data_IF_368509537787
#
_entry.id   IF_368509537787
#
_cell.length_a   1.000
_cell.length_b   1.000
_cell.length_c   1.000
_cell.angle_alpha   90.00
_cell.angle_beta   90.00
_cell.angle_gamma   90.00
#
_symmetry.space_group_name_H-M   'P 1'
#
loop_
_entity.id
_entity.type
_entity.pdbx_description
1 polymer ?
#
# COMPACT_ATOMS: atom_id res chain seq x y z
N UNK A 1 4.27 8.88 -1.94
CA UNK A 1 2.88 7.86 -1.67
C UNK A 1 3.10 6.66 -0.19
N UNK A 2 2.59 5.95 0.64
CA UNK A 2 3.14 4.83 1.51
C UNK A 2 4.32 6.21 2.83
N UNK A 3 4.41 7.24 2.99
CA UNK A 3 5.65 7.82 3.61
C UNK A 3 5.60 6.89 5.18
N UNK A 4 4.60 7.10 6.00
CA UNK A 4 4.29 6.53 7.13
C UNK A 4 4.83 5.70 7.29
N UNK A 5 4.55 4.47 7.30
CA UNK A 5 4.69 3.25 7.77
C UNK A 5 6.23 2.73 7.31
N UNK A 6 6.53 3.68 5.93
CA UNK A 6 8.14 3.23 5.28
C UNK A 6 8.74 4.27 6.64
N UNK A 7 8.84 5.11 6.71
CA UNK A 7 9.71 5.84 7.38
C UNK A 7 10.09 5.71 9.05
N UNK A 8 9.31 5.02 9.63
CA UNK A 8 8.59 4.45 10.65
C UNK A 8 9.47 2.91 10.97
N UNK A 9 9.05 1.95 9.72
CA UNK A 9 9.30 0.58 9.70
C UNK A 9 10.75 -0.04 9.12
N UNK A 10 11.12 1.50 8.66
CA UNK A 10 12.58 0.32 8.11
C UNK A 10 13.92 0.80 8.86
N UNK A 11 14.21 0.11 10.10
CA UNK A 11 15.34 0.39 10.62
C UNK A 11 15.67 -0.95 10.83
N UNK A 12 15.32 -2.25 10.59
CA UNK A 12 15.73 -3.23 10.07
C UNK A 12 15.46 -3.81 9.00
N UNK A 13 16.53 -4.68 8.01
CA UNK A 13 16.03 -5.45 6.70
C UNK A 13 14.64 -6.46 7.02
N UNK A 14 15.02 -7.14 8.23
CA UNK A 14 14.07 -8.34 8.72
C UNK A 14 12.18 -7.79 9.08
N UNK A 15 12.36 -6.85 9.85
CA UNK A 15 11.14 -5.74 9.81
C UNK A 15 10.24 -5.05 8.70
N UNK A 16 11.51 -5.13 7.75
CA UNK A 16 10.44 -3.91 6.50
C UNK A 16 10.35 -4.98 5.60
N UNK A 17 11.22 -6.45 5.58
CA UNK A 17 10.42 -7.25 4.98
C UNK A 17 8.82 -8.02 4.74
N UNK A 18 9.13 -8.40 6.38
CA UNK A 18 7.84 -8.67 7.04
C UNK A 18 6.59 -7.84 6.29
N UNK A 19 6.38 -6.37 6.90
CA UNK A 19 5.93 -5.30 6.39
C UNK A 19 5.54 -5.40 4.80
N UNK A 20 6.52 -5.44 4.34
CA UNK A 20 6.93 -5.60 2.36
C UNK A 20 5.82 -6.23 2.04
N UNK A 21 6.41 -7.43 3.01
CA UNK A 21 5.33 -9.19 2.19
C UNK A 21 3.83 -8.62 2.80
N UNK A 22 3.59 -8.46 4.01
CA UNK A 22 1.80 -7.73 4.15
C UNK A 22 1.14 -6.95 3.26
N UNK A 23 1.63 -5.57 3.29
CA UNK A 23 1.16 -5.11 2.02
C UNK A 23 1.60 -5.74 1.16
N UNK A 24 2.34 -6.35 0.17
CA UNK A 24 1.78 -7.07 -1.19
C UNK A 24 0.78 -7.54 -1.05
N UNK A 25 0.53 -8.66 -0.11
CA UNK A 25 -0.68 -9.32 -0.10
C UNK A 25 -2.04 -8.57 0.42
N UNK A 26 -1.92 -7.57 0.99
CA UNK A 26 -3.60 -7.00 0.91
C UNK A 26 -3.66 -6.04 -0.21
N UNK A 27 -2.38 -5.87 -0.93
CA UNK A 27 -2.98 -4.61 -2.44
C UNK A 27 -3.23 -5.63 -3.19
N UNK A 28 -2.70 -6.69 -3.37
CA UNK A 28 -3.13 -8.64 -4.30
C UNK A 28 -3.95 -8.66 -3.73
N UNK A 29 -5.22 -8.31 -2.68
CA UNK A 29 -6.41 -8.58 -2.49
C UNK A 29 -7.15 -7.39 -2.33
N UNK A 30 -7.12 -6.78 -2.10
CA UNK A 30 -7.95 -5.28 -2.32
C UNK A 30 -8.06 -4.88 -3.46
N UNK A 31 -7.30 -4.81 -4.11
CA UNK A 31 -7.30 -3.79 -5.82
C UNK A 31 -8.41 -4.84 -6.31
N UNK A 32 -8.35 -5.90 -6.68
CA UNK A 32 -8.97 -6.72 -7.43
C UNK A 32 -10.77 -6.91 -6.85
N UNK A 33 -10.73 -6.52 -5.07
CA UNK A 33 -12.06 -6.85 -4.96
C UNK A 33 -12.37 -5.08 -4.80
N UNK A 34 -11.71 -4.55 -5.23
CA UNK A 34 -12.13 -2.98 -4.94
C UNK A 34 -12.33 -2.52 -6.57
N UNK A 35 -12.02 -3.93 -7.79
CA UNK A 35 -12.72 -3.52 -9.19
C UNK A 35 -13.67 -4.33 -9.32
N UNK A 36 -14.16 -5.54 -8.43
CA UNK A 36 -15.16 -6.05 -8.39
C UNK A 36 -16.35 -4.88 -7.90
N UNK A 37 -15.71 -4.45 -6.83
CA UNK A 37 -17.29 -3.22 -6.02
C UNK A 37 -17.08 -1.89 -6.97
N UNK A 38 -16.47 -1.40 -8.08
CA UNK A 38 -15.98 -0.22 -9.03
C UNK A 38 -17.33 -1.05 -9.78
N UNK A 39 -16.84 -2.03 -10.54
CA UNK A 39 -17.40 -2.79 -11.89
C UNK A 39 -19.21 -3.23 -11.16
N UNK A 40 -19.14 -3.33 -10.10
CA UNK A 40 -21.00 -4.14 -9.41
C UNK A 40 -21.63 -3.17 -8.54
N UNK A 41 -21.02 -2.29 -8.07
CA UNK A 41 -21.61 -1.12 -7.28
C UNK A 41 -21.51 0.36 -7.16
N UNK A 42 -20.93 0.36 -7.91
CA UNK A 42 -20.46 2.30 -8.36
C UNK A 42 -20.73 2.66 -9.73
N UNK A 43 -20.20 2.24 -10.31
CA UNK A 43 -20.71 2.31 -11.93
C UNK A 43 -21.92 2.79 -12.71
N UNK A 44 -22.09 3.53 -13.00
CA UNK A 44 -23.59 4.03 -13.76
C UNK A 44 -24.18 2.66 -14.40
N UNK A 45 -25.00 2.45 -13.50
CA UNK A 45 -26.24 1.46 -13.82
C UNK A 45 -25.52 0.11 -13.28
N UNK A 46 -25.02 -0.42 -12.71
CA UNK A 46 -24.60 -1.31 -12.32
C UNK A 46 -25.35 -1.86 -10.99
N UNK A 47 -26.17 -0.94 -10.75
CA UNK A 47 -27.42 -1.97 -9.97
C UNK A 47 -28.53 -2.47 -10.44
N UNK A 48 -28.31 -2.96 -11.95
CA UNK A 48 -29.57 -3.11 -12.60
C UNK A 48 -29.70 -4.79 -12.03
N UNK A 49 -29.53 -5.39 -11.24
CA UNK A 49 -29.63 -6.37 -10.57
C UNK A 49 -30.56 -6.33 -9.19
N UNK A 50 -30.55 -5.09 -8.94
CA UNK A 50 -31.07 -4.68 -7.78
C UNK A 50 -32.44 -3.96 -7.87
N UNK A 51 -32.88 -3.77 -8.90
CA UNK A 51 -34.38 -3.40 -9.46
C UNK A 51 -33.65 -1.99 -10.83
N UNK A 52 -34.91 -1.46 -11.59
CA UNK A 52 -34.62 -1.25 -12.83
C UNK A 52 -35.34 0.67 -12.61
N UNK A 53 -35.18 0.77 -10.96
CA UNK A 53 -35.54 2.08 -11.10
C UNK A 53 -34.09 2.95 -10.35
N UNK A 54 -33.04 2.50 -9.76
CA UNK A 54 -31.69 2.44 -9.23
C UNK A 54 -30.75 2.52 -10.27
N UNK A 55 -31.03 2.54 -11.81
CA UNK A 55 -29.89 2.73 -13.05
C UNK A 55 -29.32 3.90 -13.00
N UNK A 56 -29.73 5.21 -12.74
CA UNK A 56 -29.13 6.27 -13.05
C UNK A 56 -28.60 6.79 -11.21
N UNK A 57 -28.23 6.10 -10.18
CA UNK A 57 -27.69 6.96 -9.13
C UNK A 57 -26.11 6.78 -9.14
N UNK A 58 -25.48 7.85 -9.55
CA UNK A 58 -23.72 7.59 -9.40
C UNK A 58 -23.50 7.75 -7.88
N UNK A 59 -23.03 6.50 -7.68
CA UNK A 59 -23.02 6.24 -5.66
C UNK A 59 -21.18 6.77 -6.31
N UNK A 60 -20.52 7.09 -7.21
CA UNK A 60 -19.67 7.74 -7.17
C UNK A 60 -19.00 8.46 -6.14
N UNK A 61 -19.59 9.20 -5.08
CA UNK A 61 -18.90 10.12 -4.33
C UNK A 61 -18.84 8.50 -2.91
N UNK A 62 -19.75 7.69 -3.35
CA UNK A 62 -19.21 6.41 -1.74
C UNK A 62 -18.04 6.24 -2.18
N UNK A 63 -17.43 5.38 -3.05
CA UNK A 63 -16.15 5.25 -3.41
C UNK A 63 -15.07 5.25 -2.86
N UNK A 64 -14.60 6.23 -2.03
CA UNK A 64 -13.62 6.41 -1.05
C UNK A 64 -13.89 6.03 -0.09
N UNK A 65 -15.54 5.73 0.72
CA UNK A 65 -15.78 5.01 2.17
C UNK A 65 -15.95 3.82 1.86
N UNK A 66 -16.10 3.18 0.90
CA UNK A 66 -16.09 2.00 0.55
C UNK A 66 -14.78 1.25 0.30
N UNK A 67 -13.81 1.91 -0.42
CA UNK A 67 -12.43 1.47 -0.22
C UNK A 67 -11.97 1.46 0.80
N UNK A 68 -11.93 2.28 1.65
CA UNK A 68 -11.75 2.17 3.10
C UNK A 68 -11.66 1.25 3.66
N UNK A 69 -13.28 1.01 3.57
CA UNK A 69 -13.82 -0.36 4.65
C UNK A 69 -13.35 -1.62 4.03
N UNK A 70 -13.41 -1.33 2.84
CA UNK A 70 -12.24 -3.03 2.70
C UNK A 70 -11.09 -3.14 2.90
N UNK A 71 -10.41 -2.20 2.91
CA UNK A 71 -8.74 -2.02 3.02
C UNK A 71 -9.04 -2.58 5.03
N UNK A 72 -10.21 -1.77 5.37
CA UNK A 72 -9.89 -2.06 6.63
C UNK A 72 -10.54 -3.45 7.43
N UNK A 73 -11.46 -3.68 6.47
CA UNK A 73 -11.33 -5.06 6.87
C UNK A 73 -10.87 -6.77 6.27
N UNK A 74 -9.53 -6.52 5.14
CA UNK A 74 -8.24 -7.14 5.17
C UNK A 74 -7.50 -7.21 5.86
N UNK A 75 -6.94 -5.24 6.47
CA UNK A 75 -6.05 -5.32 7.57
C UNK A 75 -6.28 -6.04 8.75
N UNK A 76 -7.69 -5.97 9.28
CA UNK A 76 -7.99 -6.84 10.24
C UNK A 76 -7.87 -7.95 9.57
N UNK A 77 -8.29 -8.72 8.88
CA UNK A 77 -7.66 -10.10 8.75
C UNK A 77 -6.53 -10.84 8.78
N UNK A 78 -5.10 -9.93 8.52
CA UNK A 78 -4.25 -9.42 8.17
C UNK A 78 -3.46 -9.70 9.52
N UNK A 79 -3.96 -8.75 10.86
CA UNK A 79 -3.70 -8.71 11.65
C UNK A 79 -4.20 -9.59 12.68
N UNK A 80 -5.18 -10.88 12.14
CA UNK A 80 -5.68 -11.68 13.05
C UNK A 80 -4.28 -12.74 12.57
N UNK A 81 -3.56 -12.64 11.32
CA UNK A 81 -2.94 -13.93 10.69
C UNK A 81 -1.82 -13.54 11.23
N UNK A 82 -1.20 -12.71 11.30
CA UNK A 82 0.40 -12.24 11.86
C UNK A 82 0.19 -12.54 13.42
N UNK A 83 -0.62 -12.21 14.49
CA UNK A 83 -0.57 -13.04 15.60
C UNK A 83 -0.62 -14.16 15.87
N UNK A 84 -1.54 -14.73 15.11
CA UNK A 84 -1.36 -16.65 15.20
C UNK A 84 0.16 -16.74 14.61
N UNK A 85 0.63 -16.69 13.28
CA UNK A 85 1.65 -17.36 12.37
C UNK A 85 3.10 -16.75 13.30
N UNK A 86 3.33 -15.32 13.73
CA UNK A 86 4.24 -14.69 13.77
C UNK A 86 4.44 -13.51 14.82
N UNK A 87 4.28 -14.14 16.26
CA UNK A 87 4.65 -13.40 17.57
C UNK A 87 5.84 -11.68 17.18
N UNK A 88 6.79 -12.33 17.23
CA UNK A 88 8.08 -12.04 16.56
C UNK A 88 7.54 -10.52 15.86
N UNK A 89 7.18 -10.82 14.89
CA UNK A 89 6.80 -9.56 14.27
C UNK A 89 5.64 -8.94 14.57
N UNK A 90 4.41 -8.93 15.35
CA UNK A 90 3.81 -8.63 16.47
C UNK A 90 3.86 -7.86 17.58
N UNK A 91 5.29 -8.58 18.14
CA UNK A 91 5.83 -7.23 19.25
C UNK A 91 6.45 -6.65 18.67
N UNK A 92 7.03 -6.61 17.63
CA UNK A 92 7.72 -5.51 16.77
C UNK A 92 6.91 -4.34 16.18
N UNK A 93 5.35 -4.66 15.81
CA UNK A 93 4.97 -4.25 14.38
C UNK A 93 3.48 -3.71 14.98
N UNK A 94 3.04 -4.01 16.20
CA UNK A 94 1.51 -4.38 16.79
C UNK A 94 0.74 -3.35 16.51
N UNK A 95 1.56 -2.37 17.15
CA UNK A 95 0.96 -0.31 17.06
C UNK A 95 1.09 0.04 15.63
N UNK A 96 1.80 -0.28 14.37
CA UNK A 96 1.56 -0.18 13.56
C UNK A 96 0.92 -1.15 12.35
N UNK A 97 0.40 -2.02 12.64
CA UNK A 97 -0.35 -2.89 12.02
C UNK A 97 -1.54 -2.32 11.21
N UNK A 98 -2.63 -1.25 12.26
CA UNK A 98 -3.94 -0.40 12.30
C UNK A 98 -3.30 0.55 11.21
N UNK A 99 -2.04 0.94 11.18
CA UNK A 99 -1.33 2.04 10.24
C UNK A 99 -1.60 1.67 8.71
N UNK A 100 -1.62 0.15 8.49
CA UNK A 100 -1.89 -0.59 6.95
C UNK A 100 -2.59 -0.15 6.65
N UNK A 101 -4.14 0.50 7.29
CA UNK A 101 -5.41 0.49 6.70
C UNK A 101 -5.69 2.04 6.12
N UNK A 102 -4.63 2.65 6.65
CA UNK A 102 -4.63 4.06 6.38
C UNK A 102 -3.36 4.13 5.40
N UNK A 103 -2.74 3.62 5.07
CA UNK A 103 -1.78 3.48 3.90
C UNK A 103 -1.84 4.24 2.42
N UNK A 104 -1.44 5.42 2.07
CA UNK A 104 -1.77 5.95 1.49
C UNK A 104 -1.87 5.13 0.28
N UNK A 105 -0.16 4.14 -0.08
CA UNK A 105 0.20 3.82 -1.26
C UNK A 105 -1.26 2.49 -1.57
N UNK A 106 -1.50 2.21 -0.67
CA UNK A 106 -2.52 1.24 -0.66
C UNK A 106 -4.14 1.75 -1.46
N UNK A 107 -4.39 2.71 -0.95
CA UNK A 107 -6.06 3.68 -1.14
C UNK A 107 -5.38 4.27 -2.55
N UNK A 108 -4.19 4.88 -2.69
CA UNK A 108 -3.67 5.17 -3.96
C UNK A 108 -4.06 4.16 -4.88
N UNK A 109 -3.32 2.98 -4.88
CA UNK A 109 -3.20 1.85 -5.41
C UNK A 109 -4.95 1.53 -6.29
N UNK A 110 -5.83 1.39 -5.07
CA UNK A 110 -7.54 1.27 -5.43
C UNK A 110 -7.62 2.30 -6.56
N UNK A 111 -7.54 3.85 -6.14
CA UNK A 111 -7.75 5.03 -6.99
C UNK A 111 -7.43 4.81 -8.07
N UNK A 112 -6.15 4.89 -8.15
CA UNK A 112 -5.58 5.10 -9.55
C UNK A 112 -6.30 3.89 -10.77
N UNK A 113 -6.45 2.24 -9.64
CA UNK A 113 -7.27 1.56 -10.50
C UNK A 113 -8.63 2.05 -11.13
N UNK A 114 -9.63 2.78 -10.48
CA UNK A 114 -10.59 3.41 -10.77
C UNK A 114 -10.53 4.40 -11.68
N UNK A 115 -9.05 5.63 -11.33
CA UNK A 115 -9.40 6.32 -12.68
C UNK A 115 -8.81 6.06 -13.93
N UNK A 116 -7.79 4.89 -14.02
CA UNK A 116 -7.35 4.41 -15.35
C UNK A 116 -8.58 3.23 -15.85
N UNK A 117 -9.37 2.90 -15.09
CA UNK A 117 -10.78 1.87 -15.54
C UNK A 117 -10.49 0.96 -16.34
N UNK A 118 -9.87 0.15 -15.78
CA UNK A 118 -8.84 -1.06 -15.88
C UNK A 118 -10.54 -1.94 -16.71
N UNK A 119 -10.05 -2.83 -17.77
CA UNK A 119 -11.55 -3.62 -18.25
C UNK A 119 -11.33 -4.90 -17.67
N UNK A 120 -10.28 -5.66 -17.23
CA UNK A 120 -10.13 -6.74 -16.85
C UNK A 120 -9.84 -7.10 -15.50
N UNK A 121 -10.20 -7.95 -14.53
CA UNK A 121 -9.89 -8.57 -13.01
C UNK A 121 -7.77 -8.92 -13.22
N UNK A 122 -8.10 -9.74 -13.98
CA UNK A 122 -6.20 -9.41 -14.32
C UNK A 122 -5.34 -8.40 -14.33
N UNK A 123 -5.65 -7.36 -14.66
CA UNK A 123 -5.39 -6.11 -15.29
C UNK A 123 -5.24 -5.56 -13.72
N UNK A 124 -5.88 -5.44 -13.42
CA UNK A 124 -6.26 -5.08 -11.98
C UNK A 124 -5.35 -5.91 -10.97
N UNK A 125 -5.37 -7.21 -10.88
CA UNK A 125 -4.52 -7.88 -10.15
C UNK A 125 -3.47 -7.81 -10.50
N UNK A 126 -2.91 -7.71 -11.64
CA UNK A 126 -1.28 -7.50 -12.06
C UNK A 126 -0.69 -6.10 -11.44
N UNK A 127 -1.85 -4.78 -11.66
CA UNK A 127 -1.28 -3.69 -10.80
C UNK A 127 -1.33 -3.87 -9.35
N UNK A 128 -2.21 -4.43 -9.01
CA UNK A 128 -2.35 -4.58 -7.51
C UNK A 128 -0.62 -5.13 -7.12
N UNK A 129 -0.13 -6.55 -7.47
CA UNK A 129 0.58 -6.97 -7.32
C UNK A 129 2.20 -5.82 -7.77
N UNK A 130 2.12 -5.40 -9.05
CA UNK A 130 3.21 -4.75 -9.29
C UNK A 130 2.74 -3.25 -8.49
N UNK A 131 2.74 -2.64 -8.43
CA UNK A 131 2.39 -1.18 -7.36
C UNK A 131 3.21 -1.95 -5.56
N UNK A 132 2.31 -3.01 -5.16
CA UNK A 132 3.05 -4.18 -3.90
C UNK A 132 4.50 -4.16 -3.65
N UNK A 133 4.90 -4.59 -5.10
CA UNK A 133 6.36 -5.14 -5.46
C UNK A 133 7.26 -3.93 -5.40
N UNK A 134 6.74 -2.44 -5.86
CA UNK A 134 7.19 -1.79 -6.72
C UNK A 134 7.42 -1.03 -4.92
N UNK A 135 6.57 -1.13 -3.67
CA UNK A 135 7.02 -0.25 -2.43
C UNK A 135 7.25 -1.02 -1.50
N UNK A 136 7.40 -2.36 -1.40
CA UNK A 136 8.46 -3.62 -0.98
C UNK A 136 9.61 -3.32 -1.24
N UNK A 137 10.07 -3.25 -2.55
CA UNK A 137 11.28 -2.67 -3.15
C UNK A 137 11.93 -1.43 -2.38
N UNK A 138 11.16 -0.48 -2.57
CA UNK A 138 11.42 0.55 -1.80
C UNK A 138 11.37 0.35 -0.41
N UNK A 139 11.09 -0.07 0.90
CA UNK A 139 10.98 -0.43 1.60
C UNK A 139 12.39 -1.36 2.28
N UNK A 140 12.66 -2.23 1.48
CA UNK A 140 13.98 -3.27 1.35
C UNK A 140 14.93 -2.14 1.18
N UNK A 141 14.85 -1.08 0.84
CA UNK A 141 16.25 -0.50 0.01
C UNK A 141 16.40 0.52 1.40
N UNK A 142 15.55 1.15 1.92
CA UNK A 142 15.89 1.38 2.25
C UNK A 142 16.19 1.54 3.80
N UNK A 143 15.68 0.31 4.22
CA UNK A 143 16.14 -0.44 5.56
C UNK A 143 17.85 -1.13 5.15
N UNK A 144 18.30 -1.71 3.94
CA UNK A 144 19.26 -1.65 3.75
C UNK A 144 20.85 -0.80 3.71
N UNK A 145 19.60 0.50 3.42
CA UNK A 145 20.86 1.74 3.44
C UNK A 145 20.65 2.50 4.89
N UNK A 146 19.31 2.16 5.53
CA UNK A 146 19.59 2.53 7.01
C UNK A 146 20.55 1.75 7.91
N UNK A 147 20.28 0.28 7.60
CA UNK A 147 21.37 -0.49 8.42
C UNK A 147 22.68 -0.21 7.74
N UNK A 148 23.54 0.12 6.71
CA UNK A 148 24.82 0.02 6.40
C UNK A 148 25.21 1.53 6.65
N UNK A 149 24.39 2.58 7.44
CA UNK A 149 24.66 4.31 7.37
C UNK A 149 25.01 3.86 9.21
N UNK A 150 24.25 2.80 9.48
CA UNK A 150 24.34 3.01 11.36
C UNK A 150 26.11 2.78 11.49
N UNK A 151 26.47 2.03 10.44
CA UNK A 151 27.82 1.90 11.31
C UNK A 151 29.19 3.02 10.35
N UNK A 152 28.41 4.31 9.81
CA UNK A 152 29.11 5.22 9.51
C UNK A 152 29.25 6.65 10.66
N UNK A 153 29.90 7.56 10.16
CA UNK A 153 30.04 7.93 11.32
C UNK A 153 28.85 9.55 10.56
N UNK A 154 27.70 9.32 11.24
CA UNK A 154 26.51 10.52 11.33
C UNK A 154 26.54 11.46 12.40
N UNK A 155 26.40 12.61 12.13
CA UNK A 155 26.44 13.66 12.85
C UNK A 155 25.48 13.59 13.68
N UNK A 156 25.80 13.78 15.46
CA UNK A 156 24.55 13.27 15.99
C UNK A 156 23.98 13.71 16.30
N UNK A 157 23.08 15.36 15.77
CA UNK A 157 22.13 15.87 15.84
C UNK A 157 20.96 15.37 14.22
N UNK A 158 21.39 14.23 13.74
CA UNK A 158 20.94 13.93 12.70
C UNK A 158 20.70 12.66 12.37
N UNK A 159 21.15 12.11 13.61
CA UNK A 159 21.31 10.58 13.56
C UNK A 159 19.46 10.31 13.91
N UNK A 160 18.74 9.22 13.20
CA UNK A 160 17.70 8.90 13.26
C UNK A 160 16.77 9.21 11.97
N UNK A 161 15.71 9.72 12.49
CA UNK A 161 14.45 10.55 11.05
C UNK A 161 15.29 11.31 10.18
N UNK A 162 16.18 12.28 11.05
CA UNK A 162 17.00 13.42 10.06
C UNK A 162 17.24 12.58 8.49
N UNK A 163 18.24 11.64 9.06
CA UNK A 163 19.41 11.83 8.12
C UNK A 163 17.98 10.49 6.99
N UNK A 164 17.08 9.44 7.75
CA UNK A 164 15.94 9.00 6.78
C UNK A 164 15.86 9.99 5.68
N UNK A 165 14.89 11.00 6.52
CA UNK A 165 14.56 11.81 5.02
C UNK A 165 15.38 12.19 4.17
N UNK A 166 16.45 12.72 4.55
CA UNK A 166 17.76 12.59 3.28
C UNK A 166 17.62 11.45 2.53
N UNK A 167 18.19 10.61 2.85
CA UNK A 167 17.87 9.62 2.17
C UNK A 167 17.30 8.71 1.44
N UNK A 168 15.68 9.34 1.94
CA UNK A 168 14.44 9.23 1.28
C UNK A 168 14.62 10.55 -0.20
N UNK A 169 14.90 11.16 0.13
CA UNK A 169 14.88 12.64 -0.75
C UNK A 169 16.08 12.15 -2.12
N UNK A 170 16.98 11.26 -1.79
CA UNK A 170 17.72 10.98 -2.80
C UNK A 170 17.23 9.88 -3.43
N UNK A 171 16.98 8.83 -2.40
CA UNK A 171 16.52 7.78 -3.38
C UNK A 171 15.03 8.53 -4.41
N UNK A 172 14.41 8.97 -3.96
CA UNK A 172 13.63 10.31 -4.96
C UNK A 172 13.98 10.36 -5.85
N UNK A 173 15.70 10.81 -5.88
CA UNK A 173 16.00 11.19 -7.28
C UNK A 173 16.75 10.62 -8.02
N UNK A 174 16.97 8.88 -7.30
CA UNK A 174 17.33 7.87 -8.25
C UNK A 174 15.93 7.54 -8.76
N UNK A 175 15.02 7.27 -8.34
CA UNK A 175 13.65 6.85 -8.83
C UNK A 175 13.27 7.60 -9.93
N UNK A 176 13.70 8.91 -9.62
CA UNK A 176 13.25 10.00 -11.15
C UNK A 176 13.50 9.69 -12.16
N UNK A 177 14.37 8.76 -12.40
CA UNK A 177 15.12 8.30 -13.58
C UNK A 177 14.48 7.47 -14.62
N UNK A 178 13.62 6.75 -13.85
CA UNK A 178 12.30 5.86 -14.36
C UNK A 178 11.10 6.49 -15.19
N UNK A 179 11.24 7.85 -14.65
CA UNK A 179 9.78 8.71 -14.92
C UNK A 179 9.85 8.62 -16.90
N UNK A 180 10.92 8.32 -17.51
CA UNK A 180 11.34 8.33 -18.89
C UNK A 180 10.18 7.07 -19.80
N UNK A 181 10.21 6.20 -18.88
CA UNK A 181 10.03 4.87 -19.45
C UNK A 181 8.57 4.69 -19.55
N UNK A 182 7.92 5.03 -20.99
CA UNK A 182 6.39 4.86 -21.06
C UNK A 182 6.41 3.48 -21.95
N UNK A 183 5.84 1.97 -20.93
CA UNK A 183 4.98 0.78 -21.65
C UNK A 183 4.09 1.33 -22.61
#
# INVERSE_FOLDING_TARGET
LGMCSYLAVSKTVKTSVGLGIAVIFVLGITVPVDYLINNYLLRKGALSWLGGEFANVDLSFLSFIMFIAVIASMVQLVEMVIEKFSPTLYASLGIFLPLIAVNCAILGGSLFMQERDYGSIAEATAFGLGSGLGWFLAIVAIAAIREKIRYSNVPKPLRGLGITFIITGLMGIAFMSFMGIKL
#
